data_IF_677610000965
#
_entry.id   IF_677610000965
#
_cell.length_a   1.000
_cell.length_b   1.000
_cell.length_c   1.000
_cell.angle_alpha   90.00
_cell.angle_beta   90.00
_cell.angle_gamma   90.00
#
_symmetry.space_group_name_H-M   'P 1'
#
loop_
_entity.id
_entity.type
_entity.pdbx_description
1 polymer ?
#
# COMPACT_ATOMS: atom_id res chain seq x y z
N UNK A 1 9.87 4.32 -32.60
CA UNK A 1 8.99 3.92 -30.72
C UNK A 1 8.25 3.40 -31.16
N UNK A 2 7.94 1.81 -30.44
CA UNK A 2 6.77 1.19 -30.23
C UNK A 2 6.16 1.61 -29.35
N UNK A 3 5.03 2.06 -29.02
CA UNK A 3 4.17 2.48 -27.84
C UNK A 3 3.47 0.68 -27.84
N UNK A 4 3.58 0.76 -26.22
CA UNK A 4 3.08 -0.18 -25.65
C UNK A 4 1.93 -0.05 -24.78
N UNK A 5 0.97 -1.27 -24.63
CA UNK A 5 -0.04 -0.54 -23.09
C UNK A 5 0.72 -0.82 -21.67
N UNK A 6 0.19 -0.05 -20.79
CA UNK A 6 0.92 -0.25 -19.62
C UNK A 6 0.64 -2.06 -18.96
N UNK A 7 -0.42 -2.19 -18.86
CA UNK A 7 -1.01 -3.34 -18.67
C UNK A 7 -0.30 -4.58 -19.65
N UNK A 8 0.29 -4.42 -20.58
CA UNK A 8 1.60 -5.35 -21.31
C UNK A 8 2.86 -5.15 -20.67
N UNK A 9 2.81 -4.61 -19.85
CA UNK A 9 4.50 -4.73 -19.34
C UNK A 9 4.64 -4.62 -17.56
N UNK A 10 3.52 -3.99 -16.79
CA UNK A 10 3.30 -4.25 -15.28
C UNK A 10 1.98 -4.29 -14.90
N UNK A 11 1.72 -5.39 -13.83
CA UNK A 11 0.69 -5.43 -13.30
C UNK A 11 -0.19 -4.28 -12.70
N UNK A 12 -1.71 -4.02 -12.84
CA UNK A 12 -1.86 -3.08 -11.64
C UNK A 12 -2.55 -3.63 -10.30
N UNK A 13 -2.13 -3.05 -9.59
CA UNK A 13 -3.01 -3.43 -8.15
C UNK A 13 -3.09 -2.64 -7.62
N UNK A 14 -4.62 -2.34 -7.54
CA UNK A 14 -5.51 -1.41 -6.76
C UNK A 14 -5.36 -1.30 -4.98
N UNK A 15 -4.88 -0.48 -4.64
CA UNK A 15 -5.27 -0.47 -3.02
C UNK A 15 -6.76 -0.46 -2.56
N UNK A 16 -7.10 -0.92 -1.33
CA UNK A 16 -8.15 -1.12 -0.59
C UNK A 16 -8.02 -0.73 0.97
N UNK A 17 -9.35 0.20 1.09
CA UNK A 17 -9.25 0.29 2.77
C UNK A 17 -9.18 -1.11 3.27
N UNK A 18 -8.66 -0.84 4.12
CA UNK A 18 -9.45 -1.94 5.55
C UNK A 18 -9.89 -1.43 6.49
N UNK A 19 -10.77 -2.12 6.85
CA UNK A 19 -11.87 -2.28 8.29
C UNK A 19 -11.35 -1.42 8.92
N UNK A 20 -11.68 -0.01 9.64
CA UNK A 20 -11.93 0.47 10.49
C UNK A 20 -11.11 -0.02 11.99
N UNK A 21 -11.49 -1.06 12.76
CA UNK A 21 -11.33 -2.01 13.61
C UNK A 21 -9.96 -2.23 13.30
N UNK A 22 -8.98 -2.46 12.51
CA UNK A 22 -7.82 -3.08 11.93
C UNK A 22 -6.76 -1.83 11.89
N UNK A 23 -6.80 -0.57 12.12
CA UNK A 23 -5.60 0.23 12.27
C UNK A 23 -5.55 0.44 13.48
N UNK A 24 -4.59 1.05 14.16
CA UNK A 24 -3.52 0.61 15.06
C UNK A 24 -2.40 1.83 14.82
N UNK A 25 -2.04 2.33 16.05
CA UNK A 25 -0.92 3.50 15.98
C UNK A 25 0.27 2.63 17.21
N UNK A 26 -0.15 1.08 17.52
CA UNK A 26 0.71 0.82 18.54
C UNK A 26 1.43 -0.09 17.66
N UNK A 27 1.70 0.23 16.18
CA UNK A 27 2.63 -0.54 15.81
C UNK A 27 2.63 -1.90 15.05
N UNK A 28 1.34 -2.30 15.49
CA UNK A 28 1.21 -3.94 14.93
C UNK A 28 0.94 -4.23 13.79
N UNK A 29 1.98 -5.02 12.93
CA UNK A 29 1.39 -5.66 12.04
C UNK A 29 2.08 -4.80 10.79
N UNK A 30 1.69 -4.42 9.25
CA UNK A 30 1.88 -3.75 8.55
C UNK A 30 1.55 -2.01 8.27
N UNK A 31 2.86 -1.52 7.78
CA UNK A 31 3.16 -0.56 7.76
C UNK A 31 1.77 -0.04 6.68
N UNK A 32 0.63 1.09 7.17
CA UNK A 32 -0.21 1.35 6.11
C UNK A 32 -0.44 3.06 5.70
N UNK A 33 -0.43 3.10 4.52
CA UNK A 33 -0.09 4.62 3.58
C UNK A 33 -1.68 4.55 2.87
N UNK A 34 -2.53 5.84 3.37
CA UNK A 34 -4.06 5.45 3.06
C UNK A 34 -3.91 6.63 1.88
N UNK A 35 -2.75 7.28 1.34
CA UNK A 35 -2.48 8.30 0.06
C UNK A 35 -1.70 9.34 -0.13
N UNK A 36 -1.57 10.28 -0.86
CA UNK A 36 -1.21 11.45 -0.58
C UNK A 36 -0.80 12.01 0.66
N UNK A 37 -1.85 11.99 1.30
CA UNK A 37 -1.37 12.74 2.82
C UNK A 37 0.04 12.29 3.46
N UNK A 38 0.23 11.05 3.53
CA UNK A 38 1.39 9.98 3.98
C UNK A 38 2.71 10.14 3.26
N UNK A 39 2.60 10.33 1.99
CA UNK A 39 3.80 10.97 1.29
C UNK A 39 4.29 12.37 0.74
N UNK A 40 5.76 12.30 1.75
CA UNK A 40 6.25 13.99 1.87
C UNK A 40 7.39 13.65 0.68
N UNK A 41 8.02 15.04 0.53
CA UNK A 41 8.89 15.05 -0.60
C UNK A 41 9.73 14.18 -1.28
N UNK A 42 10.05 13.55 -0.16
CA UNK A 42 11.20 12.77 -0.29
C UNK A 42 11.18 11.04 0.75
N UNK A 43 10.27 11.39 1.24
CA UNK A 43 9.62 9.73 2.61
C UNK A 43 8.32 9.73 2.82
N UNK A 44 7.80 8.59 2.64
CA UNK A 44 6.58 8.49 3.35
C UNK A 44 6.23 8.78 5.10
N UNK A 45 5.54 9.37 5.49
CA UNK A 45 5.20 9.49 6.60
C UNK A 45 4.10 8.26 7.07
N UNK A 46 4.56 7.25 7.71
CA UNK A 46 3.60 6.14 8.25
C UNK A 46 3.27 6.73 9.57
N UNK A 47 2.06 6.74 9.87
CA UNK A 47 1.06 7.12 10.87
C UNK A 47 0.37 5.73 11.35
N UNK A 48 -0.03 4.94 10.67
CA UNK A 48 -0.77 3.96 11.04
C UNK A 48 0.07 2.91 10.63
N UNK A 49 -1.19 1.37 11.29
CA UNK A 49 -0.30 0.00 11.32
C UNK A 49 -1.64 -0.52 10.46
N UNK A 50 -1.48 -1.85 10.29
CA UNK A 50 -2.53 -2.63 9.85
C UNK A 50 -2.16 -4.66 10.55
N UNK A 51 -2.85 -4.55 11.25
CA UNK A 51 -2.93 -6.27 11.99
C UNK A 51 -3.53 -7.08 11.22
N UNK A 52 -4.54 -6.55 10.44
CA UNK A 52 -5.27 -7.97 9.51
C UNK A 52 -5.05 -7.70 7.85
N UNK A 53 -4.34 -9.27 7.38
CA UNK A 53 -3.96 -9.52 5.94
C UNK A 53 -5.44 -9.68 5.08
N UNK A 54 -6.65 -8.78 4.93
CA UNK A 54 -7.29 -8.85 4.36
C UNK A 54 -7.15 -8.06 2.84
N UNK A 55 -6.31 -8.81 1.50
CA UNK A 55 -5.50 -7.94 0.24
C UNK A 55 -4.18 -6.62 0.81
N UNK A 56 -3.51 -6.93 1.88
CA UNK A 56 -2.42 -6.04 1.65
C UNK A 56 -1.53 -6.77 0.64
N UNK A 57 -1.42 -5.50 -0.34
CA UNK A 57 -0.56 -6.55 -1.55
C UNK A 57 0.73 -7.61 -1.19
N UNK A 58 0.53 -8.69 -1.75
CA UNK A 58 1.68 -10.00 -1.25
C UNK A 58 2.90 -9.41 -2.05
N UNK A 59 3.81 -8.60 -1.44
CA UNK A 59 5.40 -8.22 -1.37
C UNK A 59 5.64 -9.30 -1.64
N UNK A 60 5.47 -10.30 -2.04
CA UNK A 60 5.92 -11.88 -2.63
C UNK A 60 7.52 -10.94 -2.67
N UNK A 61 8.97 -11.04 -1.77
CA UNK A 61 10.05 -10.89 -2.25
C UNK A 61 10.46 -11.69 -3.31
N UNK A 62 10.89 -10.82 -4.22
CA UNK A 62 11.68 -11.76 -5.39
C UNK A 62 12.69 -12.13 -4.86
#
# INVERSE_FOLDING_TARGET
MKSKKLSEIADIIMGQSPSSSSYNLQGQGLPFFQGKADFGDLYPRQEYFVQNRRKLLKLETF
#
